data_IF_999576808965
#
_entry.id   IF_999576808965
#
_cell.length_a   1.000
_cell.length_b   1.000
_cell.length_c   1.000
_cell.angle_alpha   90.00
_cell.angle_beta   90.00
_cell.angle_gamma   90.00
#
_symmetry.space_group_name_H-M   'P 1'
#
loop_
_entity.id
_entity.type
_entity.pdbx_description
1 polymer ?
#
# COMPACT_ATOMS: atom_id res chain seq x y z
N UNK A 1 17.07 6.21 12.21
CA UNK A 1 16.43 5.72 10.90
C UNK A 1 17.54 5.32 9.98
N UNK A 2 18.45 6.45 9.62
CA UNK A 2 18.77 6.11 8.27
C UNK A 2 19.63 4.81 8.34
N UNK A 3 20.30 4.10 9.86
CA UNK A 3 21.40 2.79 10.43
C UNK A 3 20.26 1.96 9.94
N UNK A 4 18.93 1.56 10.22
CA UNK A 4 18.20 0.79 10.27
C UNK A 4 18.01 0.76 8.40
N UNK A 5 17.44 1.71 8.07
CA UNK A 5 17.16 1.30 6.28
C UNK A 5 18.10 1.37 5.70
N UNK A 6 19.87 1.54 6.43
CA UNK A 6 20.62 0.80 5.41
C UNK A 6 20.89 -0.65 5.75
N UNK A 7 20.04 -1.54 6.73
CA UNK A 7 20.21 -2.83 6.47
C UNK A 7 18.57 -3.26 5.61
N UNK A 8 17.68 -2.71 5.45
CA UNK A 8 16.60 -2.69 4.74
C UNK A 8 16.97 -2.86 2.96
N UNK A 9 16.35 -3.59 2.36
CA UNK A 9 16.11 -3.81 0.72
C UNK A 9 15.80 -3.12 0.43
N UNK A 10 14.14 -3.56 0.30
CA UNK A 10 12.90 -3.10 0.10
C UNK A 10 12.42 -2.25 1.02
N UNK A 11 11.46 -1.25 1.21
CA UNK A 11 10.50 -0.76 2.17
C UNK A 11 8.80 -0.72 1.48
N UNK A 12 8.12 -0.95 2.09
CA UNK A 12 6.94 -0.68 1.59
C UNK A 12 6.14 -0.01 3.18
N UNK A 13 5.56 1.41 2.75
CA UNK A 13 4.77 2.20 3.62
C UNK A 13 3.42 2.30 3.02
N UNK A 14 2.55 1.82 4.33
CA UNK A 14 1.52 2.17 4.45
C UNK A 14 0.89 3.35 5.28
N UNK A 15 0.09 3.91 3.97
CA UNK A 15 -0.40 5.45 4.63
C UNK A 15 -2.18 5.10 4.72
N UNK A 16 -2.69 6.33 5.76
CA UNK A 16 -4.26 6.66 5.24
C UNK A 16 -4.59 7.61 4.54
N UNK A 17 -5.46 7.89 3.45
CA UNK A 17 -5.93 9.13 3.08
C UNK A 17 -7.13 9.32 2.82
N UNK A 18 -7.72 10.47 2.10
CA UNK A 18 -9.47 10.58 1.86
C UNK A 18 -9.41 11.71 1.19
N UNK A 19 -10.34 11.17 -0.51
CA UNK A 19 -10.21 12.05 -1.37
C UNK A 19 -11.99 11.26 -1.98
N UNK A 20 -12.54 12.05 -2.39
CA UNK A 20 -14.28 11.73 -2.98
C UNK A 20 -13.79 11.07 -4.22
N UNK A 21 -14.86 9.97 -4.64
CA UNK A 21 -14.96 9.32 -5.33
C UNK A 21 -13.87 8.62 -5.54
N UNK A 22 -12.88 8.05 -4.50
CA UNK A 22 -11.34 7.36 -4.01
C UNK A 22 -11.51 6.40 -3.13
N UNK A 23 -12.64 6.25 -2.73
CA UNK A 23 -13.11 5.26 -1.43
C UNK A 23 -13.00 3.94 -1.62
N UNK A 24 -12.82 3.35 -2.77
CA UNK A 24 -12.96 1.58 -3.20
C UNK A 24 -10.54 1.91 -4.18
N UNK A 25 -10.31 3.04 -4.08
CA UNK A 25 -9.51 2.67 -4.46
C UNK A 25 -8.13 2.42 -3.56
N UNK A 26 -7.27 1.80 -4.09
CA UNK A 26 -5.61 1.69 -2.99
C UNK A 26 -4.76 2.08 -3.98
N UNK A 27 -4.14 3.15 -3.43
CA UNK A 27 -2.57 3.57 -4.65
C UNK A 27 -1.77 3.15 -3.93
N UNK A 28 -0.90 2.72 -5.15
CA UNK A 28 0.91 2.20 -4.90
C UNK A 28 1.51 2.69 -6.25
N UNK A 29 1.99 3.88 -5.02
CA UNK A 29 3.12 5.11 -5.65
C UNK A 29 4.62 4.63 -5.45
N UNK A 30 5.58 5.33 -4.92
CA UNK A 30 6.92 5.21 -4.42
C UNK A 30 7.54 5.07 -5.62
N UNK A 31 8.87 5.27 -5.63
CA UNK A 31 10.20 5.16 -6.85
C UNK A 31 10.03 3.32 -7.07
N UNK A 32 9.67 2.53 -6.41
CA UNK A 32 10.02 1.29 -6.33
C UNK A 32 9.48 0.80 -7.52
N UNK A 33 9.01 0.93 -8.69
CA UNK A 33 7.97 1.07 -9.34
C UNK A 33 7.24 -0.93 -9.37
N UNK A 34 8.83 -1.90 -9.26
CA UNK A 34 8.67 -3.10 -9.50
C UNK A 34 7.79 -3.72 -8.24
N UNK A 35 8.38 -3.13 -7.31
CA UNK A 35 7.36 -3.52 -5.82
C UNK A 35 6.15 -2.81 -6.00
N UNK A 36 5.82 -1.66 -6.45
CA UNK A 36 4.56 -1.42 -6.40
C UNK A 36 3.63 -2.40 -7.20
N UNK A 37 3.68 -3.10 -8.67
CA UNK A 37 2.87 -3.99 -9.42
C UNK A 37 3.48 -4.87 -8.52
N UNK A 38 4.49 -5.53 -8.13
CA UNK A 38 4.58 -6.69 -7.37
C UNK A 38 2.83 -6.85 -6.02
N UNK A 39 2.93 -5.25 -5.67
CA UNK A 39 1.88 -5.40 -4.28
C UNK A 39 0.70 -5.66 -5.26
N UNK A 40 0.54 -4.81 -6.16
CA UNK A 40 -0.90 -5.32 -6.91
C UNK A 40 -1.21 -6.22 -7.60
N UNK A 41 -0.17 -6.71 -7.91
CA UNK A 41 -0.58 -8.80 -8.04
C UNK A 41 -0.90 -9.80 -7.13
N UNK A 42 -0.66 -8.79 -5.54
CA UNK A 42 -0.60 -10.39 -5.09
C UNK A 42 -1.91 -9.63 -3.83
N UNK A 43 -1.51 -8.34 -3.70
CA UNK A 43 -3.03 -7.94 -3.17
C UNK A 43 -4.16 -8.01 -3.52
N UNK A 44 -5.15 -8.80 -3.36
CA UNK A 44 -7.05 -8.74 -3.65
C UNK A 44 -7.77 -8.52 -2.61
N UNK A 45 -8.39 -7.05 -2.93
CA UNK A 45 -9.28 -6.67 -2.18
C UNK A 45 -10.71 -6.89 -2.63
N UNK A 46 -11.91 -7.62 -2.30
CA UNK A 46 -12.98 -7.57 -3.15
C UNK A 46 -13.81 -5.90 -2.90
N UNK A 47 -14.21 -6.00 -4.18
CA UNK A 47 -14.26 -4.65 -4.43
C UNK A 47 -13.57 -3.21 -4.51
N UNK A 48 -12.13 -3.48 -4.29
CA UNK A 48 -11.13 -2.37 -4.21
C UNK A 48 -10.41 -2.58 -5.60
N UNK A 49 -10.22 -1.35 -6.03
CA UNK A 49 -8.77 -2.02 -7.06
C UNK A 49 -7.56 -0.64 -6.92
N UNK A 50 -6.27 -1.87 -7.28
CA UNK A 50 -5.43 -1.21 -6.58
C UNK A 50 -4.50 0.00 -8.14
N UNK A 51 -4.42 1.34 -8.07
CA UNK A 51 -3.60 1.84 -9.16
C UNK A 51 -2.42 1.65 -8.66
N UNK A 52 -1.54 1.34 -9.87
CA UNK A 52 -0.14 1.84 -9.64
C UNK A 52 0.47 2.67 -11.08
N UNK A 53 -0.46 3.13 -11.48
CA UNK A 53 -0.55 4.04 -12.89
C UNK A 53 0.19 5.31 -11.84
N UNK A 54 1.02 6.16 -12.11
CA UNK A 54 1.46 7.41 -11.30
C UNK A 54 0.58 8.30 -11.65
N UNK A 55 -0.06 8.22 -13.00
CA UNK A 55 -0.78 9.18 -13.76
C UNK A 55 -2.03 9.46 -13.57
N UNK A 56 -2.74 8.57 -12.51
CA UNK A 56 -3.78 8.02 -12.11
C UNK A 56 -3.69 8.30 -11.08
N UNK A 57 -2.60 8.70 -10.12
CA UNK A 57 -2.43 9.26 -8.84
C UNK A 57 -2.60 10.52 -8.62
N UNK A 58 -3.19 11.21 -7.47
CA UNK A 58 -2.49 12.13 -7.48
C UNK A 58 -1.76 12.65 -7.00
N UNK A 59 -0.88 13.91 -7.35
CA UNK A 59 0.41 14.09 -7.31
C UNK A 59 1.03 14.01 -6.01
N UNK A 60 0.14 14.35 -4.99
CA UNK A 60 0.92 14.92 -3.43
C UNK A 60 0.56 13.01 -3.27
N UNK A 61 0.12 12.15 -3.63
CA UNK A 61 -0.07 10.51 -3.16
C UNK A 61 0.67 9.87 -3.36
N UNK A 62 1.62 10.58 -4.58
CA UNK A 62 2.53 9.35 -5.94
C UNK A 62 3.38 9.10 -4.84
N UNK A 63 4.02 9.58 -3.49
CA UNK A 63 5.35 8.85 -2.56
C UNK A 63 6.39 9.14 -3.58
N UNK A 64 7.07 9.63 -4.37
CA UNK A 64 7.76 10.44 -5.34
C UNK A 64 9.31 11.09 -4.78
N UNK A 65 8.97 11.60 -3.53
CA UNK A 65 9.95 12.94 -3.49
C UNK A 65 10.93 12.05 -2.76
N UNK A 66 12.27 12.44 -3.04
CA UNK A 66 13.56 12.10 -2.44
C UNK A 66 13.44 11.66 -0.92
N UNK A 67 12.73 12.85 -0.41
CA UNK A 67 13.33 12.72 1.00
C UNK A 67 12.20 12.02 2.08
N UNK A 68 11.11 11.40 1.18
CA UNK A 68 10.16 10.74 1.71
C UNK A 68 11.14 9.11 1.86
N UNK A 69 10.56 9.15 3.39
CA UNK A 69 11.33 7.79 4.32
C UNK A 69 11.37 7.01 2.96
N UNK A 70 10.49 6.28 2.83
CA UNK A 70 10.02 5.09 1.83
C UNK A 70 10.91 5.24 0.96
N UNK A 71 11.43 5.81 0.79
CA UNK A 71 12.51 6.63 -0.67
C UNK A 71 13.94 6.54 -0.47
N UNK A 72 14.27 6.05 1.18
CA UNK A 72 15.79 6.38 1.61
C UNK A 72 16.50 4.97 1.61
N UNK A 73 15.44 3.74 1.50
CA UNK A 73 16.33 2.23 1.43
C UNK A 73 17.12 2.60 -0.13
N UNK A 74 17.79 1.63 -0.28
CA UNK A 74 18.98 1.57 -1.55
C UNK A 74 17.83 0.88 -2.92
N UNK A 75 17.32 1.89 -3.94
CA UNK A 75 16.46 1.57 -4.82
C UNK A 75 15.55 2.32 -4.67
N UNK A 76 15.05 2.66 -3.51
CA UNK A 76 13.89 3.49 -3.28
C UNK A 76 12.68 2.24 -2.67
N UNK A 77 11.43 2.65 -2.70
CA UNK A 77 10.65 1.83 -1.94
C UNK A 77 9.28 2.29 -2.87
N UNK A 78 7.74 1.21 -1.97
CA UNK A 78 6.83 1.68 -2.72
C UNK A 78 6.00 2.28 -1.38
N UNK A 79 4.48 3.02 -1.75
CA UNK A 79 4.01 3.56 -1.05
C UNK A 79 2.45 3.35 -1.39
N UNK A 80 1.85 2.53 -0.35
CA UNK A 80 0.10 2.54 -0.58
C UNK A 80 -0.40 3.21 0.42
N UNK A 81 -1.56 4.22 -0.56
CA UNK A 81 -2.30 4.72 0.23
C UNK A 81 -3.92 4.08 0.44
N UNK A 82 -4.51 4.03 1.73
CA UNK A 82 -5.24 3.32 1.86
C UNK A 82 -6.57 4.08 2.56
N UNK A 83 -7.27 3.76 1.57
CA UNK A 83 -8.36 5.06 1.77
C UNK A 83 -9.14 4.62 3.30
N UNK A 84 -10.51 5.47 4.10
CA UNK A 84 -11.18 4.98 5.17
C UNK A 84 -11.94 3.85 5.30
N UNK A 85 -12.59 3.20 4.32
CA UNK A 85 -13.19 1.82 3.95
C UNK A 85 -12.09 0.99 4.09
N UNK A 86 -11.16 0.74 3.25
CA UNK A 86 -10.57 -0.28 3.84
C UNK A 86 -9.66 -0.62 4.38
N UNK A 87 -9.52 0.49 5.80
CA UNK A 87 -8.87 0.23 6.95
C UNK A 87 -10.01 -0.09 8.11
N UNK A 88 -11.26 -0.20 7.73
CA UNK A 88 -12.21 -0.35 8.51
C UNK A 88 -12.91 0.72 9.98
N UNK A 89 -12.57 1.46 9.48
CA UNK A 89 -12.28 3.15 9.78
C UNK A 89 -13.76 3.63 9.48
N UNK A 90 -14.24 3.71 8.51
CA UNK A 90 -15.25 3.96 8.49
C UNK A 90 -16.49 3.24 8.67
N UNK A 91 -17.92 4.39 8.89
CA UNK A 91 -19.11 4.02 8.81
C UNK A 91 -19.94 3.36 7.75
N UNK A 92 -18.70 3.18 6.33
CA UNK A 92 -19.16 2.33 5.51
C UNK A 92 -18.53 1.33 5.36
N UNK A 93 -17.23 1.08 5.61
CA UNK A 93 -16.53 -0.38 5.98
C UNK A 93 -17.38 -1.35 6.42
N UNK A 94 -17.02 -2.92 5.93
CA UNK A 94 -17.90 -4.15 6.34
C UNK A 94 -18.02 -4.07 8.00
N UNK A 95 -18.48 -4.88 8.62
CA UNK A 95 -18.57 -5.24 10.08
C UNK A 95 -17.52 -6.32 10.14
N UNK A 96 -16.91 -5.76 11.50
CA UNK A 96 -15.83 -7.19 11.46
C UNK A 96 -16.43 -8.53 11.79
N UNK A 97 -15.41 -9.18 11.48
CA UNK A 97 -16.00 -11.04 11.48
C UNK A 97 -15.01 -11.83 12.78
N UNK A 98 -14.89 -12.80 12.43
CA UNK A 98 -14.73 -13.48 13.46
C UNK A 98 -12.69 -13.19 13.83
N UNK A 99 -12.29 -12.87 13.08
CA UNK A 99 -10.97 -12.30 13.23
C UNK A 99 -10.90 -11.07 13.98
N UNK A 100 -11.84 -10.11 13.73
CA UNK A 100 -12.04 -8.74 14.62
C UNK A 100 -11.77 -7.67 13.25
N UNK A 101 -11.73 -7.92 12.40
CA UNK A 101 -11.10 -7.03 11.19
C UNK A 101 -12.64 -6.99 10.37
N UNK A 102 -12.54 -5.76 9.22
CA UNK A 102 -13.44 -5.94 8.70
C UNK A 102 -12.56 -6.74 7.46
N UNK A 103 -13.73 -7.62 6.54
CA UNK A 103 -13.36 -7.95 5.38
C UNK A 103 -12.71 -7.73 4.68
N UNK A 104 -12.56 -6.28 4.23
CA UNK A 104 -11.74 -5.75 3.13
C UNK A 104 -9.98 -5.54 3.54
N UNK A 105 -10.08 -5.28 5.37
CA UNK A 105 -9.24 -5.38 5.97
C UNK A 105 -8.33 -6.58 6.00
N UNK A 106 -8.52 -7.67 6.74
CA UNK A 106 -8.48 -8.76 6.36
C UNK A 106 -7.86 -9.27 5.40
N UNK A 107 -8.95 -9.33 4.10
CA UNK A 107 -8.12 -9.70 2.74
C UNK A 107 -6.58 -8.47 2.43
N UNK A 108 -6.83 -7.26 2.41
CA UNK A 108 -5.88 -6.70 2.54
C UNK A 108 -4.37 -6.99 3.12
N UNK A 109 -4.60 -7.52 4.58
CA UNK A 109 -3.32 -8.23 5.30
C UNK A 109 -2.65 -9.34 4.93
N UNK A 110 -4.04 -10.47 4.43
CA UNK A 110 -3.51 -11.59 3.87
C UNK A 110 -2.84 -11.00 2.25
N UNK A 111 -3.26 -10.17 2.07
CA UNK A 111 -2.76 -9.92 0.75
C UNK A 111 -1.10 -9.37 0.87
N UNK A 112 -0.78 -8.51 1.65
CA UNK A 112 0.19 -7.57 1.99
C UNK A 112 1.32 -8.86 2.55
N UNK A 113 0.83 -9.70 3.54
CA UNK A 113 1.63 -11.23 3.82
C UNK A 113 1.93 -11.92 2.55
N UNK A 114 1.30 -11.97 1.62
CA UNK A 114 1.39 -12.94 0.43
C UNK A 114 2.62 -12.49 -0.45
N UNK A 115 2.45 -11.13 -0.36
CA UNK A 115 3.24 -10.28 -1.35
C UNK A 115 4.61 -10.14 -0.64
N UNK A 116 4.65 -9.87 0.73
CA UNK A 116 5.97 -10.52 1.45
C UNK A 116 6.81 -11.23 1.17
N UNK A 117 6.05 -12.47 1.20
CA UNK A 117 6.33 -14.33 1.28
C UNK A 117 6.92 -14.77 0.05
N UNK A 118 6.49 -13.89 -1.10
CA UNK A 118 6.23 -13.97 -2.43
C UNK A 118 7.73 -13.31 -2.84
N UNK A 119 7.94 -12.00 -2.54
CA UNK A 119 8.97 -11.21 -3.05
C UNK A 119 10.50 -11.97 -3.24
N UNK A 120 10.90 -11.90 -4.35
CA UNK A 120 12.33 -12.62 -4.41
C UNK A 120 12.99 -11.31 -4.50
N UNK A 121 14.15 -11.70 -3.65
CA UNK A 121 15.44 -10.79 -2.97
C UNK A 121 16.22 -11.26 -4.13
N UNK A 122 16.88 -10.20 -4.91
CA UNK A 122 17.60 -10.32 -6.11
C UNK A 122 18.68 -8.95 -5.40
#
# INVERSE_FOLDING_TARGET
>A
MAEFLAHVEVAVSLHGYGRVGRSTHLLAGGRHRELARHLAAHVTVPGYQIITDLDAIPRELRGLHPDNPVNRVRGGGAQLELSSRVRGISPRSGLPGDDGLAPATSALVQGLAAAARSWDVR
#
